data_IF_245471734013
#
_entry.id   IF_245471734013
#
_cell.length_a   1.000
_cell.length_b   1.000
_cell.length_c   1.000
_cell.angle_alpha   90.00
_cell.angle_beta   90.00
_cell.angle_gamma   90.00
#
_symmetry.space_group_name_H-M   'P 1'
#
loop_
_entity.id
_entity.type
_entity.pdbx_description
1 polymer ?
#
# COMPACT_ATOMS: atom_id res chain seq x y z
N UNK A 1 4.26 -30.54 12.48
CA UNK A 1 5.24 -29.43 13.56
C UNK A 1 5.12 -28.49 11.82
N UNK A 2 3.96 -27.50 12.03
CA UNK A 2 3.83 -26.43 10.86
C UNK A 2 5.04 -25.90 10.46
N UNK A 3 6.03 -25.57 9.44
CA UNK A 3 7.10 -25.28 9.04
C UNK A 3 7.13 -23.41 9.63
N UNK A 4 8.27 -23.13 10.17
CA UNK A 4 7.95 -21.47 9.86
C UNK A 4 7.93 -21.11 8.48
N UNK A 5 6.76 -20.08 8.01
CA UNK A 5 6.35 -19.67 6.71
C UNK A 5 7.38 -18.41 6.80
N UNK A 6 8.68 -18.79 6.67
CA UNK A 6 9.71 -17.88 5.95
C UNK A 6 9.42 -17.13 4.89
N UNK A 7 9.00 -16.01 5.06
CA UNK A 7 8.67 -14.89 3.94
C UNK A 7 9.55 -14.47 2.94
N UNK A 8 9.77 -15.12 2.41
CA UNK A 8 11.30 -14.53 1.06
C UNK A 8 11.02 -13.58 0.15
N UNK A 9 11.19 -12.53 1.22
CA UNK A 9 11.47 -11.02 0.99
C UNK A 9 11.40 -11.19 -0.24
N UNK A 10 13.11 -11.31 -0.50
CA UNK A 10 13.65 -11.59 -2.12
C UNK A 10 12.99 -11.65 -3.19
N UNK A 11 12.77 -13.07 -2.82
CA UNK A 11 11.85 -13.19 -4.06
C UNK A 11 10.12 -12.64 -4.35
N UNK A 12 9.62 -12.10 -3.31
CA UNK A 12 8.33 -11.05 -3.44
C UNK A 12 8.67 -9.81 -4.17
N UNK A 13 10.09 -9.46 -3.55
CA UNK A 13 10.26 -8.22 -3.90
C UNK A 13 10.49 -8.38 -5.82
N UNK A 14 11.32 -9.80 -6.05
CA UNK A 14 11.56 -9.56 -7.47
C UNK A 14 10.11 -9.61 -8.12
N UNK A 15 9.71 -10.49 -7.90
CA UNK A 15 7.70 -10.71 -8.16
C UNK A 15 7.50 -9.74 -8.53
N UNK A 16 7.00 -8.50 -7.33
CA UNK A 16 6.90 -7.35 -7.42
C UNK A 16 7.21 -6.47 -8.58
N UNK A 17 8.53 -6.12 -8.58
CA UNK A 17 9.45 -5.18 -9.14
C UNK A 17 8.92 -5.74 -10.21
N UNK A 18 9.17 -6.88 -11.21
CA UNK A 18 8.57 -7.36 -12.24
C UNK A 18 7.39 -7.15 -12.62
N UNK A 19 6.21 -7.07 -11.71
CA UNK A 19 5.07 -7.19 -12.23
C UNK A 19 4.84 -5.09 -12.27
N UNK A 20 5.38 -4.31 -11.54
CA UNK A 20 5.41 -3.01 -11.58
C UNK A 20 6.14 -2.43 -13.33
N UNK A 21 7.01 -2.88 -13.16
CA UNK A 21 7.68 -2.83 -14.94
C UNK A 21 8.31 -1.41 -14.96
N UNK A 22 7.85 -0.04 -15.08
CA UNK A 22 7.93 1.20 -15.34
C UNK A 22 7.55 1.93 -14.30
N UNK A 23 6.49 1.31 -13.45
CA UNK A 23 6.52 2.07 -11.80
C UNK A 23 7.52 1.32 -11.21
N UNK A 24 8.51 0.43 -11.15
CA UNK A 24 8.94 -0.11 -10.10
C UNK A 24 10.08 0.77 -9.29
N UNK A 25 10.21 2.26 -10.06
CA UNK A 25 10.71 3.75 -9.09
C UNK A 25 9.95 3.74 -8.05
N UNK A 26 8.57 3.15 -7.82
CA UNK A 26 7.44 3.15 -6.67
C UNK A 26 7.39 2.36 -6.00
N UNK A 27 8.76 1.32 -5.78
CA UNK A 27 8.93 0.44 -4.81
C UNK A 27 8.45 -0.06 -3.21
N UNK A 28 7.73 0.02 -2.38
CA UNK A 28 7.47 -0.04 -1.41
C UNK A 28 8.62 -0.53 -0.11
N UNK A 29 9.51 0.29 0.18
CA UNK A 29 10.79 0.08 1.00
C UNK A 29 10.80 -0.10 2.00
N UNK A 30 9.69 0.82 2.97
CA UNK A 30 9.47 0.21 4.44
C UNK A 30 8.37 -0.10 4.75
N UNK A 31 7.64 -0.27 3.42
CA UNK A 31 6.32 -1.89 3.95
C UNK A 31 7.37 -2.99 3.41
N UNK A 32 8.14 -3.51 2.70
CA UNK A 32 8.95 -4.41 2.57
C UNK A 32 9.81 -4.47 4.18
N UNK A 33 10.51 -3.52 4.97
CA UNK A 33 11.13 -3.52 6.15
C UNK A 33 10.34 -4.18 7.27
N UNK A 34 8.95 -3.34 7.39
CA UNK A 34 8.18 -3.65 8.83
C UNK A 34 6.69 -4.39 8.13
N UNK A 35 6.53 -4.53 7.33
CA UNK A 35 5.16 -5.27 6.91
C UNK A 35 5.51 -6.46 5.77
N UNK A 36 6.16 -7.08 5.95
CA UNK A 36 6.59 -8.10 5.11
C UNK A 36 5.40 -9.01 4.11
N UNK A 37 4.36 -9.29 5.11
CA UNK A 37 3.40 -9.47 5.26
C UNK A 37 2.17 -8.75 4.12
N UNK A 38 2.54 -7.63 4.50
CA UNK A 38 1.71 -6.81 3.25
C UNK A 38 2.54 -6.60 1.82
N UNK A 39 3.38 -6.46 1.89
CA UNK A 39 4.27 -6.65 0.46
C UNK A 39 4.02 -7.78 0.15
N UNK A 40 3.66 -9.22 0.39
CA UNK A 40 3.84 -10.60 -0.21
C UNK A 40 2.48 -10.55 -1.08
N UNK A 41 1.21 -10.16 0.04
CA UNK A 41 -0.36 -9.87 -0.23
C UNK A 41 -0.17 -8.93 -1.70
N UNK A 42 0.52 -7.64 -1.17
CA UNK A 42 0.44 -6.83 -2.92
C UNK A 42 0.84 -6.91 -3.81
N UNK A 43 2.04 -8.29 -3.47
CA UNK A 43 2.93 -8.87 -4.73
C UNK A 43 2.20 -9.85 -5.50
N UNK A 44 1.19 -10.51 -4.58
CA UNK A 44 0.23 -11.58 -5.35
C UNK A 44 -1.16 -10.87 -5.97
N UNK A 45 -1.10 -9.77 -5.67
CA UNK A 45 -2.88 -8.89 -5.71
C UNK A 45 -2.85 -7.75 -7.02
N UNK A 46 -1.19 -7.21 -7.43
CA UNK A 46 -0.65 -6.44 -8.45
C UNK A 46 -1.03 -6.19 -9.52
N UNK A 47 -1.24 -6.04 -10.95
CA UNK A 47 -2.27 -5.91 -11.42
C UNK A 47 -3.73 -6.36 -11.71
N UNK A 48 -4.20 -6.41 -10.67
CA UNK A 48 -5.63 -6.87 -10.81
C UNK A 48 -6.18 -6.20 -9.72
N UNK A 49 -7.42 -5.61 -10.24
CA UNK A 49 -8.34 -4.73 -9.74
C UNK A 49 -8.81 -4.95 -8.12
N UNK A 50 -8.38 -6.38 -7.35
CA UNK A 50 -8.30 -6.90 -6.23
C UNK A 50 -7.17 -5.69 -5.16
N UNK A 51 -6.50 -5.21 -6.56
CA UNK A 51 -4.85 -4.24 -5.40
C UNK A 51 -5.26 -2.88 -5.11
N UNK A 52 -6.05 -2.51 -6.15
CA UNK A 52 -7.16 -1.45 -5.46
C UNK A 52 -7.98 -1.40 -3.81
N UNK A 53 -8.72 -2.59 -4.03
CA UNK A 53 -9.28 -3.13 -3.11
C UNK A 53 -8.22 -2.87 -1.78
N UNK A 54 -7.93 -3.65 -1.88
CA UNK A 54 -6.32 -4.12 -0.63
C UNK A 54 -5.71 -2.75 -0.26
N UNK A 55 -5.55 -1.64 -1.44
CA UNK A 55 -4.63 -0.50 -1.21
C UNK A 55 -5.59 0.30 0.15
N UNK A 56 -7.24 0.77 -0.39
CA UNK A 56 -7.90 1.11 0.00
C UNK A 56 -8.14 0.83 1.58
N UNK A 57 -8.06 -0.50 1.39
CA UNK A 57 -8.59 -1.08 3.01
C UNK A 57 -7.12 -1.29 4.20
N UNK A 58 -5.83 -0.84 3.41
CA UNK A 58 -4.79 -0.66 4.20
C UNK A 58 -5.04 0.92 4.91
N UNK A 59 -6.08 2.06 3.88
CA UNK A 59 -5.87 3.07 4.49
C UNK A 59 -6.98 3.65 5.38
N UNK A 60 -8.26 2.95 4.90
CA UNK A 60 -9.51 3.00 6.04
C UNK A 60 -9.15 2.10 7.37
N UNK A 61 -9.07 2.64 8.20
CA UNK A 61 -8.68 2.03 9.22
C UNK A 61 -9.99 2.31 9.73
N UNK A 62 -10.93 1.12 10.23
CA UNK A 62 -12.06 0.97 10.40
C UNK A 62 -12.17 0.43 12.19
N UNK A 63 -11.13 0.38 12.85
CA UNK A 63 -10.77 -0.30 13.49
C UNK A 63 -9.87 0.56 15.10
N UNK A 64 -11.21 0.79 16.22
CA UNK A 64 -11.16 2.11 17.13
C UNK A 64 -9.55 2.20 17.55
N UNK A 65 -8.68 0.96 17.70
CA UNK A 65 -8.21 0.33 18.83
C UNK A 65 -6.42 0.11 18.10
N UNK A 66 -6.11 0.39 17.17
CA UNK A 66 -5.18 0.13 16.16
C UNK A 66 -4.27 1.56 16.14
N UNK A 67 -3.20 1.36 16.50
CA UNK A 67 -1.91 2.68 15.37
C UNK A 67 -2.13 2.51 13.92
N UNK A 68 -2.89 3.73 13.60
CA UNK A 68 -2.78 3.29 12.30
C UNK A 68 -1.01 3.32 11.32
N UNK A 69 -1.09 3.35 10.16
CA UNK A 69 0.52 3.40 9.42
C UNK A 69 1.00 4.38 10.10
N UNK A 70 2.49 4.16 10.23
CA UNK A 70 3.21 5.63 10.41
C UNK A 70 3.36 6.18 8.88
N UNK A 71 3.74 7.76 8.98
CA UNK A 71 3.44 8.58 7.57
C UNK A 71 4.30 7.90 6.21
N UNK A 72 5.24 6.94 6.82
CA UNK A 72 6.04 6.93 5.21
C UNK A 72 5.72 5.61 4.87
N UNK A 73 4.91 4.82 5.74
CA UNK A 73 4.60 3.83 5.26
C UNK A 73 3.16 4.06 4.80
N UNK A 74 2.23 5.24 5.37
CA UNK A 74 1.32 5.74 4.20
C UNK A 74 1.38 6.19 3.28
N UNK A 75 2.59 7.25 3.17
CA UNK A 75 2.73 7.89 1.77
C UNK A 75 3.27 6.63 0.15
N UNK A 76 3.92 5.61 0.71
CA UNK A 76 4.03 4.33 0.40
C UNK A 76 3.03 3.71 0.35
N UNK A 77 1.88 3.48 0.68
CA UNK A 77 0.81 2.97 0.40
C UNK A 77 0.09 3.67 -0.81
N UNK A 78 0.04 4.98 -0.71
CA UNK A 78 -0.88 5.95 -1.72
C UNK A 78 -0.04 6.44 -2.55
N UNK A 79 1.45 6.11 -3.10
CA UNK A 79 2.08 6.23 -4.11
C UNK A 79 1.80 4.91 -4.58
N UNK A 80 1.53 3.82 -4.48
CA UNK A 80 1.58 2.41 -4.67
C UNK A 80 0.00 2.69 -5.41
N UNK A 81 -1.13 2.91 -4.91
CA UNK A 81 -2.34 3.02 -5.13
C UNK A 81 -2.28 3.78 -6.11
N UNK A 82 -1.76 5.33 -6.50
CA UNK A 82 -2.04 6.11 -7.57
C UNK A 82 -0.89 5.73 -8.77
N UNK A 83 0.39 4.55 -8.37
CA UNK A 83 0.71 4.00 -9.86
C UNK A 83 0.12 3.06 -10.21
N UNK A 84 -0.80 2.06 -9.39
CA UNK A 84 -1.36 1.00 -10.06
C UNK A 84 -3.40 1.52 -10.44
N UNK A 85 -3.52 2.75 -9.87
CA UNK A 85 -4.53 3.81 -10.70
C UNK A 85 -4.44 4.29 -12.21
N UNK A 86 -2.61 4.04 -12.71
CA UNK A 86 -1.73 4.38 -14.02
C UNK A 86 -3.16 3.35 -15.22
N UNK A 87 -2.77 1.68 -14.09
CA UNK A 87 -2.96 1.06 -15.02
C UNK A 87 -5.16 0.76 -15.74
N UNK A 88 -5.41 1.80 -15.16
CA UNK A 88 -6.99 1.86 -15.67
C UNK A 88 -7.95 0.82 -15.24
N UNK A 89 -7.67 -0.69 -14.67
CA UNK A 89 -8.27 -1.34 -14.30
C UNK A 89 -9.53 -1.36 -13.11
N UNK A 90 -9.70 -0.26 -12.56
CA UNK A 90 -10.56 -0.05 -12.03
C UNK A 90 -11.77 0.83 -13.04
N UNK A 91 -13.01 0.63 -12.71
CA UNK A 91 -14.10 0.76 -13.27
C UNK A 91 -14.71 1.94 -12.67
N UNK A 92 -14.82 1.66 -10.84
CA UNK A 92 -15.07 2.58 -10.47
C UNK A 92 -14.82 3.87 -10.36
N UNK A 93 -15.41 4.93 -10.89
CA UNK A 93 -15.09 6.34 -11.30
C UNK A 93 -13.72 6.91 -10.46
N UNK A 94 -12.70 7.04 -10.99
CA UNK A 94 -11.86 7.81 -10.52
C UNK A 94 -12.10 8.65 -9.66
N UNK A 95 -11.82 8.76 -8.32
CA UNK A 95 -12.99 8.80 -7.18
C UNK A 95 -12.17 8.45 -5.90
N UNK A 96 -10.89 7.52 -5.60
CA UNK A 96 -10.44 7.54 -5.03
C UNK A 96 -9.94 9.09 -4.72
N UNK A 97 -10.29 9.91 -3.59
CA UNK A 97 -10.36 10.91 -3.14
C UNK A 97 -9.21 11.33 -2.56
N UNK A 98 -7.97 10.89 -2.80
CA UNK A 98 -6.30 10.54 -2.50
C UNK A 98 -6.04 11.21 -3.54
N UNK A 99 -5.88 11.53 -5.25
CA UNK A 99 -5.45 12.26 -5.95
C UNK A 99 -5.58 13.53 -5.92
N UNK A 100 -6.21 14.16 -5.11
CA UNK A 100 -6.47 15.60 -4.73
C UNK A 100 -6.09 16.03 -3.10
N UNK A 101 -5.46 15.25 -2.60
CA UNK A 101 -4.73 15.75 -0.82
C UNK A 101 -3.26 16.18 -1.18
N UNK A 102 -3.36 17.11 -1.21
CA UNK A 102 -1.72 18.03 -0.80
C UNK A 102 -0.88 17.05 0.16
N UNK A 103 0.39 16.74 -0.31
CA UNK A 103 1.22 15.67 0.23
C UNK A 103 1.34 16.32 2.21
N UNK A 104 1.53 17.92 2.34
CA UNK A 104 1.25 18.22 3.88
C UNK A 104 -0.40 18.46 4.01
N UNK A 105 -1.40 17.66 3.47
CA UNK A 105 -2.79 17.89 4.68
C UNK A 105 -2.76 16.37 5.04
N UNK A 106 -2.04 15.25 4.73
CA UNK A 106 -2.02 14.28 5.38
C UNK A 106 -1.23 14.00 6.61
N UNK A 107 -0.40 15.01 6.41
CA UNK A 107 0.52 15.00 7.18
C UNK A 107 -0.26 15.88 8.93
N UNK A 108 -1.49 16.62 8.93
CA UNK A 108 -2.10 17.23 9.61
C UNK A 108 -3.43 16.31 10.02
N UNK A 109 -4.13 15.09 9.50
CA UNK A 109 -5.30 14.74 9.88
C UNK A 109 -4.81 13.63 10.70
N UNK A 110 -3.70 12.91 10.84
CA UNK A 110 -3.49 12.05 11.83
C UNK A 110 -3.20 11.94 12.83
N UNK A 111 -3.14 13.22 13.45
CA UNK A 111 -2.71 13.74 14.76
C UNK A 111 -2.90 14.93 16.09
N UNK A 112 -4.24 14.86 15.61
CA UNK A 112 -5.34 15.29 16.52
C UNK A 112 -6.50 14.25 16.86
N UNK A 113 -5.86 13.36 17.75
CA UNK A 113 -6.92 13.69 19.63
C UNK A 113 -6.12 12.95 20.12
N UNK A 114 -5.73 13.19 21.11
CA UNK A 114 -5.34 12.60 22.31
C UNK A 114 -4.76 13.96 22.94
N UNK A 115 -5.91 14.08 23.74
CA UNK A 115 -5.76 15.14 25.36
C UNK A 115 -5.44 14.29 26.33
#
# INVERSE_FOLDING_TARGET
MGEPTEIDVPAIKARLLAKMGEHAASYPVQIEQRFPHVLARLAELWGTRDADRYLDSLMVSDRPNRAGFPPDVAMEIFRLATAHGSYGLSTAASGTGWAGVDEAALAKKAFSDQR
#
